data_IF_519917303844
#
_entry.id   IF_519917303844
#
_cell.length_a   1.000
_cell.length_b   1.000
_cell.length_c   1.000
_cell.angle_alpha   90.00
_cell.angle_beta   90.00
_cell.angle_gamma   90.00
#
_symmetry.space_group_name_H-M   'P 1'
#
loop_
_entity.id
_entity.type
_entity.pdbx_description
1 polymer ?
#
# COMPACT_ATOMS: atom_id res chain seq x y z
N UNK A 1 21.54 13.11 23.96
CA UNK A 1 21.30 12.30 22.52
C UNK A 1 22.50 12.87 21.24
N UNK A 2 23.11 12.19 20.43
CA UNK A 2 23.70 13.23 20.00
C UNK A 2 23.76 13.58 18.37
N UNK A 3 23.86 14.07 17.54
CA UNK A 3 23.06 14.92 16.72
C UNK A 3 22.42 13.87 15.47
N UNK A 4 23.66 12.67 15.62
CA UNK A 4 23.46 11.35 14.75
C UNK A 4 21.76 10.88 15.05
N UNK A 5 21.90 10.53 16.80
CA UNK A 5 20.20 9.78 17.21
C UNK A 5 19.67 10.69 16.79
N UNK A 6 19.16 11.70 16.59
CA UNK A 6 18.14 12.74 15.94
C UNK A 6 17.75 12.92 14.91
N UNK A 7 18.87 12.40 14.25
CA UNK A 7 18.63 12.44 12.33
C UNK A 7 18.74 10.66 12.08
N UNK A 8 18.58 9.54 13.02
CA UNK A 8 18.03 8.22 13.08
C UNK A 8 16.88 8.33 12.86
N UNK A 9 16.13 9.13 14.72
CA UNK A 9 14.48 9.15 15.10
C UNK A 9 13.77 9.91 14.01
N UNK A 10 14.35 10.87 13.51
CA UNK A 10 13.55 11.79 12.53
C UNK A 10 13.47 10.74 11.19
N UNK A 11 14.25 10.43 10.50
CA UNK A 11 14.42 9.75 9.91
C UNK A 11 13.54 7.95 9.92
N UNK A 12 13.34 7.54 10.90
CA UNK A 12 12.42 6.76 11.51
C UNK A 12 11.13 7.17 11.20
N UNK A 13 10.92 8.69 11.77
CA UNK A 13 9.80 8.94 11.91
C UNK A 13 8.94 9.11 10.51
N UNK A 14 9.93 9.73 9.49
CA UNK A 14 9.77 10.05 7.96
C UNK A 14 9.24 8.50 7.20
N UNK A 15 9.63 7.66 7.11
CA UNK A 15 9.67 6.25 6.86
C UNK A 15 7.99 6.12 7.41
N UNK A 16 7.60 6.15 8.90
CA UNK A 16 6.45 5.41 9.39
C UNK A 16 5.45 6.52 8.64
N UNK A 17 5.29 7.88 8.51
CA UNK A 17 4.57 9.19 7.92
C UNK A 17 4.15 8.64 6.12
N UNK A 18 5.65 8.33 5.67
CA UNK A 18 5.49 8.00 4.09
C UNK A 18 5.16 6.76 3.26
N UNK A 19 5.27 5.59 4.96
CA UNK A 19 4.21 4.03 5.01
C UNK A 19 3.10 3.79 5.05
N UNK A 20 2.42 5.27 5.88
CA UNK A 20 1.24 5.24 6.57
C UNK A 20 0.52 5.59 5.01
N UNK A 21 1.18 7.08 4.65
CA UNK A 21 0.71 7.77 3.35
C UNK A 21 0.30 6.51 1.86
N UNK A 22 1.50 6.09 2.06
CA UNK A 22 1.71 4.63 0.47
C UNK A 22 0.00 3.82 1.16
N UNK A 23 0.15 3.58 2.58
CA UNK A 23 -0.94 2.24 2.67
C UNK A 23 -2.46 3.08 2.02
N UNK A 24 -2.84 4.35 3.00
CA UNK A 24 -3.71 4.85 3.25
C UNK A 24 -3.94 5.15 1.38
N UNK A 25 -2.97 5.31 0.44
CA UNK A 25 -3.32 5.76 -1.15
C UNK A 25 -3.80 4.50 -1.41
N UNK A 26 -3.31 3.10 -1.34
CA UNK A 26 -3.46 1.96 -1.78
C UNK A 26 -4.89 1.40 -1.68
N UNK A 27 -5.06 1.52 -0.09
CA UNK A 27 -6.21 1.62 0.03
C UNK A 27 -7.55 2.53 -0.91
N UNK A 28 -6.85 3.32 -0.33
CA UNK A 28 -8.11 4.83 -1.51
C UNK A 28 -8.34 3.74 -2.97
N UNK A 29 -7.69 3.36 -3.34
CA UNK A 29 -7.47 3.23 -5.08
C UNK A 29 -8.00 1.38 -5.17
N UNK A 30 -7.81 0.61 -3.93
CA UNK A 30 -8.57 -0.52 -4.31
C UNK A 30 -9.84 -0.58 -4.04
N UNK A 31 -10.13 0.52 -3.05
CA UNK A 31 -11.85 0.90 -2.71
C UNK A 31 -12.10 1.40 -4.06
N UNK A 32 -11.71 2.37 -4.55
CA UNK A 32 -12.13 2.95 -5.87
C UNK A 32 -12.09 1.64 -6.97
N UNK A 33 -11.24 0.73 -6.91
CA UNK A 33 -11.29 0.01 -8.11
C UNK A 33 -12.55 -1.20 -7.81
N UNK A 34 -13.34 -1.27 -7.06
CA UNK A 34 -14.12 -2.29 -6.68
C UNK A 34 -15.31 -1.51 -7.27
N UNK A 35 -15.49 0.07 -7.82
CA UNK A 35 -16.41 0.31 -8.75
C UNK A 35 -16.37 0.24 -9.93
N UNK A 36 -15.11 -0.35 -10.19
CA UNK A 36 -14.81 0.03 -11.92
C UNK A 36 -14.69 -1.83 -12.89
N UNK A 37 -15.49 -2.48 -12.20
CA UNK A 37 -15.53 -3.56 -13.07
C UNK A 37 -16.06 -3.35 -14.65
N UNK A 38 -16.01 -3.95 -15.38
CA UNK A 38 -16.06 -3.82 -16.73
C UNK A 38 -17.93 -4.49 -16.94
N UNK A 39 -18.39 -5.56 -16.06
CA UNK A 39 -19.35 -5.64 -16.01
C UNK A 39 -20.38 -5.42 -14.50
N UNK A 40 -21.39 -4.98 -14.39
CA UNK A 40 -22.00 -4.55 -13.34
C UNK A 40 -22.30 -6.08 -12.64
N UNK A 41 -22.51 -6.58 -13.56
CA UNK A 41 -22.98 -8.33 -12.43
C UNK A 41 -21.98 -9.10 -12.01
N UNK A 42 -20.72 -8.85 -12.46
CA UNK A 42 -19.64 -9.57 -12.29
C UNK A 42 -18.76 -8.91 -10.56
N UNK A 43 -19.17 -7.61 -10.51
CA UNK A 43 -18.88 -7.40 -9.36
C UNK A 43 -19.30 -8.08 -8.43
N UNK A 44 -20.86 -8.49 -8.37
CA UNK A 44 -21.54 -9.43 -7.62
C UNK A 44 -21.65 -11.10 -7.77
N UNK A 45 -20.57 -11.25 -8.67
CA UNK A 45 -20.50 -12.92 -8.68
C UNK A 45 -19.84 -13.28 -7.06
N UNK A 46 -19.85 -14.78 -6.47
CA UNK A 46 -19.13 -14.81 -5.71
C UNK A 46 -17.74 -14.78 -5.55
N UNK A 47 -16.95 -14.74 -6.74
CA UNK A 47 -15.54 -14.90 -6.49
C UNK A 47 -14.90 -13.42 -6.04
N UNK A 48 -16.28 -11.78 -6.31
CA UNK A 48 -15.71 -11.08 -6.53
C UNK A 48 -16.50 -10.18 -5.31
N UNK A 49 -17.64 -10.73 -4.61
CA UNK A 49 -18.10 -9.69 -4.01
C UNK A 49 -17.91 -9.41 -2.17
N UNK A 50 -16.72 -9.94 -2.16
CA UNK A 50 -16.24 -9.41 -0.41
C UNK A 50 -14.87 -9.36 -0.63
N UNK A 51 -13.86 -8.95 -1.49
CA UNK A 51 -12.64 -9.26 -1.37
C UNK A 51 -11.68 -7.91 -2.52
N UNK A 52 -11.24 -7.37 -2.09
CA UNK A 52 -10.36 -6.51 -2.94
C UNK A 52 -9.38 -6.95 -3.49
N UNK A 53 -8.96 -7.82 -2.52
CA UNK A 53 -7.41 -8.77 -3.31
C UNK A 53 -8.11 -9.30 -4.49
N UNK A 54 -9.29 -10.00 -4.86
CA UNK A 54 -9.52 -10.74 -5.99
C UNK A 54 -9.63 -9.88 -7.12
N UNK A 55 -10.15 -8.43 -6.45
CA UNK A 55 -9.87 -7.20 -7.87
C UNK A 55 -8.37 -6.87 -8.51
N UNK A 56 -7.80 -7.25 -7.06
CA UNK A 56 -6.23 -6.72 -7.23
C UNK A 56 -5.82 -8.10 -8.44
N UNK A 57 -6.61 -9.54 -7.92
CA UNK A 57 -5.35 -10.50 -8.42
C UNK A 57 -6.29 -11.07 -9.88
N UNK A 58 -7.81 -10.60 -10.37
CA UNK A 58 -8.42 -10.80 -11.30
C UNK A 58 -8.43 -9.66 -12.39
N UNK A 59 -6.77 -9.32 -13.00
CA UNK A 59 -7.58 -7.92 -13.80
C UNK A 59 -7.99 -7.70 -15.14
N UNK A 60 -8.51 -8.94 -15.66
CA UNK A 60 -9.29 -8.87 -16.56
C UNK A 60 -10.91 -8.52 -16.20
N UNK A 61 -10.99 -8.42 -15.49
CA UNK A 61 -12.70 -8.03 -14.88
C UNK A 61 -12.93 -6.38 -14.43
N UNK A 62 -11.31 -5.84 -14.91
CA UNK A 62 -11.50 -4.21 -14.76
C UNK A 62 -11.57 -3.60 -16.06
N UNK A 63 -12.61 -2.52 -16.24
CA UNK A 63 -12.08 -1.86 -17.02
C UNK A 63 -11.06 -1.04 -17.29
N UNK A 64 -10.68 -0.44 -18.13
CA UNK A 64 -9.17 0.29 -18.15
C UNK A 64 -8.85 1.27 -16.53
N UNK A 65 -10.21 1.65 -16.56
CA UNK A 65 -9.92 2.96 -15.41
C UNK A 65 -9.69 1.86 -14.23
N UNK A 66 -10.37 0.62 -13.65
CA UNK A 66 -9.80 -0.42 -12.98
C UNK A 66 -8.72 -0.80 -12.90
N UNK A 67 -8.16 -0.86 -14.25
CA UNK A 67 -6.64 -1.17 -14.45
C UNK A 67 -5.56 -0.30 -14.02
N UNK A 68 -5.44 0.90 -14.29
CA UNK A 68 -5.23 2.23 -13.39
C UNK A 68 -5.08 2.13 -12.32
N UNK A 69 -6.29 1.86 -11.32
CA UNK A 69 -6.36 2.10 -10.10
C UNK A 69 -5.96 0.80 -9.30
N UNK A 70 -5.50 0.02 -9.80
CA UNK A 70 -4.85 -1.29 -9.58
C UNK A 70 -3.76 -1.44 -9.43
N UNK A 71 -3.24 -0.25 -10.37
CA UNK A 71 -1.50 -0.55 -10.89
C UNK A 71 -1.05 0.89 -9.79
N UNK A 72 -1.70 1.89 -9.25
CA UNK A 72 -2.09 2.75 -8.38
C UNK A 72 -2.11 2.25 -6.74
N UNK A 73 -2.85 1.19 -6.93
CA UNK A 73 -2.74 0.61 -5.53
C UNK A 73 -1.82 -0.35 -4.75
N UNK A 74 -1.64 -1.21 -6.25
CA UNK A 74 0.18 -1.93 -6.49
C UNK A 74 1.26 -0.93 -6.08
N UNK A 75 1.61 -0.15 -6.66
CA UNK A 75 2.40 1.26 -6.40
C UNK A 75 2.38 1.49 -4.67
N UNK A 76 1.25 1.78 -4.58
CA UNK A 76 0.73 2.10 -2.89
C UNK A 76 1.51 0.99 -2.05
N UNK A 77 0.88 -0.12 -2.13
CA UNK A 77 1.70 -1.20 -1.44
C UNK A 77 3.12 -1.78 -1.46
N UNK A 78 3.67 -1.68 -2.98
CA UNK A 78 5.09 -1.52 -2.63
C UNK A 78 5.83 -0.77 -1.74
N UNK A 79 5.37 0.92 -2.05
CA UNK A 79 6.21 1.63 -1.23
C UNK A 79 6.05 1.76 0.34
N UNK A 80 4.89 1.21 0.47
CA UNK A 80 4.56 0.55 2.21
C UNK A 80 5.37 -0.35 2.41
N UNK A 81 5.43 -1.05 1.59
CA UNK A 81 6.69 -2.72 2.21
C UNK A 81 7.85 -2.12 1.78
N UNK A 82 8.22 -1.34 1.17
CA UNK A 82 9.89 -0.67 1.64
C UNK A 82 9.77 -0.10 2.30
N UNK A 83 9.00 1.29 2.65
CA UNK A 83 8.89 1.51 4.07
C UNK A 83 8.85 1.10 5.25
N UNK A 84 8.29 0.37 5.06
CA UNK A 84 7.99 -1.10 6.28
C UNK A 84 9.67 -1.39 6.71
N UNK A 85 9.98 -2.48 5.71
CA UNK A 85 11.38 -2.90 5.68
C UNK A 85 12.27 -2.25 5.98
N UNK A 86 12.85 -0.56 5.69
CA UNK A 86 13.78 0.64 5.77
C UNK A 86 13.07 0.82 7.11
N UNK A 87 12.26 0.57 7.53
CA UNK A 87 11.89 1.15 8.96
C UNK A 87 12.33 0.70 10.04
N UNK A 88 11.70 -0.87 9.80
CA UNK A 88 12.25 -1.99 10.35
C UNK A 88 13.77 -2.45 10.71
N UNK A 89 14.66 -1.96 9.35
CA UNK A 89 16.22 -2.05 9.96
C UNK A 89 16.45 -1.20 10.54
N UNK A 90 16.32 0.14 10.31
CA UNK A 90 16.44 0.96 10.94
C UNK A 90 16.39 1.06 12.70
N UNK A 91 15.13 0.63 12.92
CA UNK A 91 14.75 0.59 14.18
C UNK A 91 15.65 -0.55 15.15
N UNK A 92 16.10 -1.63 13.84
CA UNK A 92 16.95 -2.73 14.76
C UNK A 92 18.55 -2.05 14.75
N UNK A 93 18.94 -1.37 13.99
CA UNK A 93 19.96 -0.44 14.28
C UNK A 93 20.22 0.59 14.95
N UNK A 94 19.03 1.37 15.32
CA UNK A 94 18.93 1.77 16.59
C UNK A 94 18.25 1.38 17.91
N UNK A 95 18.08 -0.09 17.69
CA UNK A 95 18.26 -0.62 19.37
C UNK A 95 19.62 -1.24 19.69
N UNK A 96 20.66 -1.61 18.43
CA UNK A 96 21.71 -2.25 18.19
C UNK A 96 22.70 -1.00 19.11
N UNK A 97 22.83 0.14 18.50
CA UNK A 97 23.39 1.35 18.58
C UNK A 97 23.08 1.76 20.03
N UNK A 98 22.05 1.74 20.42
CA UNK A 98 21.55 2.08 22.20
C UNK A 98 22.04 1.19 22.91
#
# INVERSE_FOLDING_TARGET
>A
MTTLGYTLVTTFAALCIVGAGALIWALFFSIRMTFQFEQRGVAYSRATLWNPMNAILRPALLSDAGRQSRRLALKGLLVFAAAYVCAGALGLAIKWMA
#
